data_IF_905260010469
#
_entry.id   IF_905260010469
#
_cell.length_a   1.000
_cell.length_b   1.000
_cell.length_c   1.000
_cell.angle_alpha   90.00
_cell.angle_beta   90.00
_cell.angle_gamma   90.00
#
_symmetry.space_group_name_H-M   'P 1'
#
loop_
_entity.id
_entity.type
_entity.pdbx_description
1 polymer ?
#
# COMPACT_ATOMS: atom_id res chain seq x y z
N UNK A 1 -12.07 29.92 -27.13
CA UNK A 1 -12.65 30.20 -25.92
C UNK A 1 -14.19 30.22 -25.59
N UNK A 2 -15.28 29.70 -24.74
CA UNK A 2 -16.61 29.55 -24.92
C UNK A 2 -16.78 30.29 -23.92
N UNK A 3 -17.46 31.28 -23.59
CA UNK A 3 -17.71 32.93 -22.80
C UNK A 3 -18.77 32.26 -22.19
N UNK A 4 -19.70 31.58 -22.50
CA UNK A 4 -20.55 30.77 -21.56
C UNK A 4 -20.03 30.42 -20.40
N UNK A 5 -19.18 29.19 -20.76
CA UNK A 5 -18.61 28.42 -19.60
C UNK A 5 -17.79 29.41 -18.58
N UNK A 6 -17.24 30.43 -18.85
CA UNK A 6 -16.30 31.13 -18.26
C UNK A 6 -17.51 32.03 -17.27
N UNK A 7 -18.64 32.32 -17.73
CA UNK A 7 -19.81 32.58 -17.08
C UNK A 7 -20.07 31.93 -15.92
N UNK A 8 -20.71 30.78 -16.25
CA UNK A 8 -20.76 29.28 -15.21
C UNK A 8 -19.51 29.05 -14.20
N UNK A 9 -18.21 29.76 -14.36
CA UNK A 9 -17.00 29.41 -13.84
C UNK A 9 -17.39 31.06 -12.65
N UNK A 10 -17.58 31.56 -13.07
CA UNK A 10 -17.81 33.08 -12.48
C UNK A 10 -18.42 33.11 -11.20
N UNK A 11 -19.42 32.37 -11.98
CA UNK A 11 -20.82 32.17 -10.43
C UNK A 11 -20.29 31.70 -8.86
N UNK A 12 -20.55 32.50 -7.93
CA UNK A 12 -20.29 32.22 -6.75
C UNK A 12 -21.17 30.77 -5.98
N UNK A 13 -22.28 30.72 -6.32
CA UNK A 13 -23.30 29.48 -6.48
C UNK A 13 -22.83 28.03 -6.77
N UNK A 14 -21.88 28.43 -7.89
CA UNK A 14 -21.23 26.85 -8.66
C UNK A 14 -20.43 26.52 -7.42
N UNK A 15 -20.58 24.91 -7.13
CA UNK A 15 -19.97 24.26 -6.75
C UNK A 15 -18.39 24.21 -7.14
N UNK A 16 -17.19 24.71 -6.83
CA UNK A 16 -16.01 24.45 -7.72
C UNK A 16 -15.31 23.10 -7.07
N UNK A 17 -15.42 21.92 -7.57
CA UNK A 17 -14.56 21.21 -7.04
C UNK A 17 -13.37 21.59 -6.61
N UNK A 18 -12.78 21.41 -5.98
CA UNK A 18 -11.44 21.58 -5.69
C UNK A 18 -10.23 20.75 -6.26
N UNK A 19 -9.82 21.30 -7.00
CA UNK A 19 -8.96 20.62 -7.90
C UNK A 19 -7.26 20.99 -6.89
N UNK A 20 -6.64 19.54 -6.67
CA UNK A 20 -5.11 19.62 -5.43
C UNK A 20 -4.28 21.07 -6.08
N UNK A 21 -4.71 21.76 -7.51
CA UNK A 21 -3.98 22.99 -7.47
C UNK A 21 -3.70 24.20 -6.55
N UNK A 22 -5.01 24.07 -5.46
CA UNK A 22 -5.11 25.36 -4.28
C UNK A 22 -4.62 25.16 -3.25
N UNK A 23 -3.24 25.10 -2.93
CA UNK A 23 -2.61 25.17 -1.82
C UNK A 23 -3.18 26.98 -1.46
N UNK A 24 -3.33 26.61 0.06
CA UNK A 24 -3.94 27.67 0.75
C UNK A 24 -5.29 27.95 1.44
N UNK A 25 -6.09 26.77 0.95
CA UNK A 25 -7.26 26.96 2.24
C UNK A 25 -7.80 25.91 2.70
N UNK A 26 -8.40 26.69 4.30
CA UNK A 26 -8.71 26.12 5.07
C UNK A 26 -9.55 24.71 4.69
N UNK A 27 -9.37 23.72 5.41
CA UNK A 27 -10.07 22.29 5.29
C UNK A 27 -11.20 23.18 6.00
N UNK A 28 -12.66 22.18 5.31
CA UNK A 28 -14.12 22.72 5.55
C UNK A 28 -14.30 21.40 7.20
N UNK A 29 -14.53 22.69 8.18
CA UNK A 29 -14.62 22.23 9.51
C UNK A 29 -15.69 20.70 9.72
N UNK A 30 -16.74 20.60 8.43
CA UNK A 30 -17.77 19.29 8.26
C UNK A 30 -17.35 18.04 7.34
N UNK A 31 -15.91 18.46 6.94
CA UNK A 31 -15.19 17.08 6.20
C UNK A 31 -14.56 16.78 7.62
N UNK A 32 -14.79 14.93 7.56
CA UNK A 32 -14.00 13.97 8.15
C UNK A 32 -12.90 13.64 8.29
N UNK A 33 -12.13 14.94 7.50
CA UNK A 33 -10.80 15.22 6.98
C UNK A 33 -10.25 16.11 7.99
N UNK A 34 -10.18 15.84 9.32
CA UNK A 34 -9.23 16.29 10.56
C UNK A 34 -7.98 15.73 9.81
N UNK A 35 -7.15 16.89 9.66
CA UNK A 35 -5.34 16.51 9.76
C UNK A 35 -4.71 14.85 9.35
N UNK A 36 -5.59 14.26 8.47
CA UNK A 36 -4.85 12.75 8.05
C UNK A 36 -3.64 13.15 7.16
N UNK A 37 -2.71 13.32 7.01
CA UNK A 37 -1.49 13.27 6.57
C UNK A 37 -1.94 11.75 6.35
N UNK A 38 -1.20 11.25 4.79
CA UNK A 38 -0.95 9.98 4.86
C UNK A 38 0.33 9.54 5.46
N UNK A 39 0.42 8.32 5.30
CA UNK A 39 1.70 7.35 5.34
C UNK A 39 2.40 7.28 4.42
N UNK A 40 3.57 8.06 4.40
CA UNK A 40 4.75 7.93 3.38
C UNK A 40 4.46 6.83 2.83
N UNK A 41 4.73 6.69 0.97
CA UNK A 41 4.48 5.70 0.46
C UNK A 41 6.05 5.03 0.31
N UNK A 42 7.15 5.91 0.79
CA UNK A 42 8.57 5.68 0.50
C UNK A 42 9.09 6.03 -1.49
N UNK A 43 7.90 6.54 -1.84
CA UNK A 43 8.12 7.78 -3.23
C UNK A 43 7.78 8.41 -3.73
N UNK A 44 8.15 9.19 -3.72
CA UNK A 44 8.01 10.70 -4.13
C UNK A 44 6.71 11.31 -5.52
N UNK A 45 6.79 10.47 -5.90
CA UNK A 45 6.08 10.05 -7.62
C UNK A 45 4.96 9.63 -6.76
N UNK A 46 4.73 8.72 -6.38
CA UNK A 46 3.19 7.78 -5.94
C UNK A 46 2.58 8.76 -5.12
N UNK A 47 3.59 9.54 -3.81
CA UNK A 47 3.02 10.47 -2.57
C UNK A 47 2.68 11.95 -3.22
N UNK A 48 3.09 11.99 -4.62
CA UNK A 48 2.40 13.53 -5.46
C UNK A 48 1.18 13.25 -6.24
N UNK A 49 0.82 11.74 -6.64
CA UNK A 49 0.00 11.37 -7.06
C UNK A 49 -1.41 11.06 -5.85
N UNK A 50 -0.68 10.99 -4.88
CA UNK A 50 -2.21 11.09 -4.24
C UNK A 50 -2.36 11.92 -3.40
N UNK A 51 -4.05 11.68 -3.48
CA UNK A 51 -4.33 12.55 -2.39
C UNK A 51 -4.23 13.08 -1.53
N UNK A 52 -3.08 12.33 -0.48
CA UNK A 52 -3.10 12.83 1.02
C UNK A 52 -1.72 12.59 1.50
N UNK A 53 -0.94 12.78 0.19
CA UNK A 53 0.55 12.98 -0.12
C UNK A 53 1.23 11.35 0.95
N UNK A 54 0.57 10.24 0.77
CA UNK A 54 1.06 8.87 1.15
C UNK A 54 -0.57 7.92 1.38
N UNK A 55 -0.01 6.83 1.96
CA UNK A 55 -0.84 5.81 2.04
C UNK A 55 -2.29 6.58 2.82
N UNK A 56 -3.91 6.36 2.57
CA UNK A 56 -4.88 6.48 3.49
C UNK A 56 -4.92 5.27 4.93
N UNK A 57 -4.66 6.06 5.97
CA UNK A 57 -4.78 4.96 6.72
C UNK A 57 -6.39 5.44 7.39
N UNK A 58 -6.68 4.26 7.93
CA UNK A 58 -7.88 4.43 8.32
C UNK A 58 -9.26 4.03 7.87
N UNK A 59 -8.86 3.05 6.30
CA UNK A 59 -9.12 2.82 5.59
C UNK A 59 -9.11 1.78 4.64
N UNK A 60 -9.32 1.08 3.78
CA UNK A 60 -8.66 0.27 3.09
C UNK A 60 -8.40 0.42 1.66
N UNK A 61 -7.42 -0.26 1.54
CA UNK A 61 -6.51 0.21 -0.03
C UNK A 61 -6.53 -1.44 -0.76
N UNK A 62 -6.98 -1.10 -1.85
CA UNK A 62 -6.84 -2.43 -2.52
C UNK A 62 -5.63 -2.27 -3.71
N UNK A 63 -4.95 -3.57 -3.76
CA UNK A 63 -3.36 -3.44 -4.62
C UNK A 63 -4.30 -4.90 -5.42
N UNK A 64 -4.73 -4.34 -6.83
CA UNK A 64 -4.68 -5.62 -7.71
C UNK A 64 -3.45 -6.03 -8.55
N UNK A 65 -3.33 -7.27 -8.72
CA UNK A 65 -2.10 -7.30 -9.93
C UNK A 65 -2.26 -8.82 -10.16
N UNK A 66 -1.72 -9.32 -11.28
CA UNK A 66 -2.31 -10.57 -12.25
C UNK A 66 -1.02 -11.66 -11.57
N UNK A 67 -0.35 -11.65 -10.18
CA UNK A 67 0.20 -12.63 -10.13
C UNK A 67 0.13 -13.06 -8.37
N UNK A 68 0.24 -13.68 -7.55
CA UNK A 68 0.17 -13.82 -6.37
C UNK A 68 0.37 -12.96 -5.13
N UNK A 69 0.26 -11.76 -5.92
CA UNK A 69 0.23 -10.39 -4.88
C UNK A 69 1.90 -10.07 -4.15
N UNK A 70 3.03 -10.86 -4.11
CA UNK A 70 4.23 -10.81 -3.13
C UNK A 70 4.90 -9.45 -4.02
N UNK A 71 4.98 -9.69 -5.57
CA UNK A 71 5.48 -8.76 -5.80
C UNK A 71 5.02 -7.01 -5.56
N UNK A 72 3.24 -7.48 -5.31
CA UNK A 72 2.86 -5.99 -5.32
C UNK A 72 3.19 -5.67 -3.36
N UNK A 73 3.11 -6.74 -2.49
CA UNK A 73 3.67 -6.07 -1.35
C UNK A 73 4.79 -5.37 -1.40
N UNK A 74 6.01 -5.81 -2.01
CA UNK A 74 7.10 -4.85 -2.31
C UNK A 74 6.82 -3.51 -1.91
N UNK A 75 5.70 -3.30 -2.99
CA UNK A 75 5.38 -1.63 -3.00
C UNK A 75 5.38 -0.90 -1.55
N UNK A 76 5.10 -1.83 -0.18
CA UNK A 76 4.78 -1.42 0.55
C UNK A 76 6.12 -1.80 1.95
N UNK A 77 7.00 -2.34 1.06
CA UNK A 77 8.30 -2.08 2.14
C UNK A 77 8.19 -0.69 2.83
N UNK A 78 8.30 0.43 2.17
CA UNK A 78 9.01 1.53 3.00
C UNK A 78 7.79 1.48 3.97
N UNK A 79 6.98 1.64 4.02
CA UNK A 79 5.63 1.61 4.88
C UNK A 79 5.88 1.23 5.98
N UNK A 80 6.14 -0.71 5.81
CA UNK A 80 6.70 -1.40 6.47
C UNK A 80 7.77 -1.37 7.56
N UNK A 81 8.87 -1.02 6.88
CA UNK A 81 9.93 -0.36 7.73
C UNK A 81 9.11 0.81 8.62
N UNK A 82 8.90 2.04 8.48
CA UNK A 82 7.94 3.00 9.34
C UNK A 82 7.39 2.54 10.72
N UNK A 83 6.24 1.66 10.34
CA UNK A 83 5.39 0.59 11.06
C UNK A 83 6.27 0.09 11.80
N UNK A 84 7.47 -0.53 11.71
CA UNK A 84 7.87 -1.27 12.29
C UNK A 84 8.52 -0.40 13.85
N UNK A 85 8.97 0.64 13.60
CA UNK A 85 9.47 1.33 14.81
C UNK A 85 8.18 1.47 15.78
N UNK A 86 6.88 1.30 15.46
CA UNK A 86 5.74 1.51 16.49
C UNK A 86 5.52 0.54 17.67
N UNK A 87 6.42 -0.87 16.87
CA UNK A 87 6.32 -1.92 17.99
C UNK A 87 5.20 -2.89 17.81
N UNK A 88 4.36 -2.58 16.67
CA UNK A 88 2.98 -3.20 16.66
C UNK A 88 2.95 -4.29 15.60
N UNK A 89 1.81 -5.09 15.86
CA UNK A 89 1.92 -6.08 14.80
C UNK A 89 2.13 -5.86 13.27
N UNK A 90 2.44 -6.70 12.39
CA UNK A 90 2.03 -5.97 11.18
C UNK A 90 1.54 -7.81 10.45
N UNK A 91 0.47 -7.88 10.44
CA UNK A 91 0.04 -9.03 10.14
C UNK A 91 -0.54 -9.23 8.49
N UNK A 92 -0.29 -10.61 8.03
CA UNK A 92 -0.18 -11.20 7.23
C UNK A 92 -1.17 -12.29 7.02
N UNK A 93 -2.11 -12.19 6.57
CA UNK A 93 -3.53 -13.29 6.48
C UNK A 93 -3.43 -13.58 4.81
N UNK A 94 -3.29 -15.41 5.04
CA UNK A 94 -3.05 -15.64 4.15
C UNK A 94 -2.26 -15.47 2.66
N UNK A 95 -1.23 -14.91 3.47
CA UNK A 95 -0.14 -14.95 1.88
C UNK A 95 0.17 -16.23 1.42
N UNK A 96 0.67 -15.99 -0.33
CA UNK A 96 0.40 -17.01 -1.44
C UNK A 96 1.67 -17.90 -1.02
N UNK A 97 3.11 -17.32 -0.29
CA UNK A 97 3.87 -18.20 0.28
C UNK A 97 4.60 -17.12 1.33
N UNK A 98 6.00 -18.00 2.17
CA UNK A 98 6.08 -17.23 3.44
C UNK A 98 7.01 -16.22 3.18
N UNK A 99 6.74 -14.90 3.65
CA UNK A 99 7.71 -13.95 3.77
C UNK A 99 9.16 -14.49 3.71
N UNK A 100 10.30 -13.83 3.29
CA UNK A 100 11.28 -14.04 3.18
C UNK A 100 12.24 -13.47 4.44
N UNK A 101 11.87 -13.64 5.70
CA UNK A 101 12.44 -13.14 7.40
C UNK A 101 13.81 -12.39 6.78
N UNK A 102 15.39 -13.20 6.12
CA UNK A 102 16.25 -12.14 6.29
C UNK A 102 15.98 -11.25 5.39
N UNK A 103 15.14 -11.13 4.23
CA UNK A 103 14.82 -9.34 3.20
C UNK A 103 14.50 -8.60 4.34
N UNK A 104 13.41 -9.05 4.95
CA UNK A 104 12.44 -8.17 6.17
C UNK A 104 14.05 -7.67 6.85
N UNK A 105 13.95 -8.56 7.75
CA UNK A 105 15.60 -7.84 8.46
C UNK A 105 16.43 -6.95 8.37
N UNK A 106 16.87 -7.51 6.77
CA UNK A 106 17.58 -6.56 6.53
C UNK A 106 17.30 -5.00 5.68
N UNK A 107 15.77 -5.09 5.70
CA UNK A 107 15.20 -3.66 5.70
C UNK A 107 14.33 -3.04 7.00
N UNK A 108 15.45 -3.30 8.20
CA UNK A 108 15.18 -3.18 9.45
C UNK A 108 13.53 -3.24 10.09
N UNK A 109 12.63 -4.35 9.08
CA UNK A 109 11.77 -4.85 9.96
C UNK A 109 11.78 -5.96 11.02
N UNK A 110 11.23 -5.81 11.88
CA UNK A 110 11.49 -6.53 12.98
C UNK A 110 10.33 -7.70 12.94
N UNK A 111 11.13 -9.23 12.52
CA UNK A 111 10.36 -9.88 12.20
C UNK A 111 9.65 -10.91 13.13
N UNK A 112 9.95 -10.48 14.59
CA UNK A 112 9.33 -10.75 16.10
C UNK A 112 7.89 -10.00 15.68
N UNK A 113 7.47 -9.13 15.39
CA UNK A 113 6.41 -8.17 15.06
C UNK A 113 5.50 -8.47 14.01
N UNK A 114 5.75 -9.78 13.30
CA UNK A 114 5.22 -10.15 11.95
C UNK A 114 4.19 -11.11 12.00
N UNK A 115 2.95 -11.11 12.00
CA UNK A 115 1.80 -12.19 12.59
C UNK A 115 1.34 -12.67 11.22
N UNK A 116 2.05 -14.10 11.10
CA UNK A 116 1.07 -14.83 9.91
C UNK A 116 -0.04 -15.59 10.47
N UNK A 117 -0.97 -15.63 9.46
CA UNK A 117 -2.13 -16.46 9.42
C UNK A 117 -2.19 -17.07 8.43
N UNK A 118 -2.91 -18.23 8.85
CA UNK A 118 -3.36 -19.09 7.40
C UNK A 118 -4.60 -19.86 8.15
N UNK A 119 -5.66 -18.68 7.44
CA UNK A 119 -6.93 -19.62 7.56
C UNK A 119 -7.10 -20.61 6.16
N UNK A 120 -7.84 -21.30 7.11
CA UNK A 120 -8.60 -22.62 6.57
C UNK A 120 -9.53 -22.61 5.61
N UNK A 121 -10.02 -21.43 5.14
CA UNK A 121 -11.61 -21.23 4.37
C UNK A 121 -11.89 -20.03 4.70
N UNK A 122 -12.25 -19.21 3.67
CA UNK A 122 -13.07 -17.95 3.89
C UNK A 122 -13.65 -17.02 4.24
N UNK A 123 -14.53 -17.87 5.09
CA UNK A 123 -14.94 -17.39 6.03
C UNK A 123 -13.68 -17.28 7.19
N UNK A 124 -13.23 -17.66 7.47
CA UNK A 124 -11.80 -17.60 8.49
C UNK A 124 -10.94 -16.37 7.98
N UNK A 125 -10.43 -16.55 6.68
CA UNK A 125 -10.23 -15.22 6.01
C UNK A 125 -10.02 -13.89 6.25
N UNK A 126 -11.85 -14.03 5.59
CA UNK A 126 -12.64 -12.36 5.97
C UNK A 126 -12.95 -12.09 7.39
N UNK A 127 -12.89 -12.85 8.57
CA UNK A 127 -13.16 -12.64 9.91
C UNK A 127 -12.12 -12.49 10.50
N UNK A 128 -10.89 -13.06 10.11
CA UNK A 128 -9.14 -12.61 10.46
C UNK A 128 -8.70 -11.46 9.65
N UNK A 129 -9.23 -10.90 8.90
CA UNK A 129 -8.91 -10.05 8.31
C UNK A 129 -9.85 -8.88 9.16
N UNK A 130 -11.16 -8.95 9.11
CA UNK A 130 -12.01 -7.81 10.12
C UNK A 130 -11.30 -7.76 11.45
N UNK A 131 -11.15 -9.05 12.58
CA UNK A 131 -10.50 -8.95 13.69
C UNK A 131 -8.99 -8.13 13.85
N UNK A 132 -8.59 -8.01 12.71
CA UNK A 132 -7.07 -7.83 12.44
C UNK A 132 -7.47 -6.26 12.38
N UNK A 133 -7.91 -5.78 11.57
CA UNK A 133 -8.38 -4.41 10.99
C UNK A 133 -9.08 -3.84 12.47
N UNK A 134 -10.26 -4.61 13.37
CA UNK A 134 -10.69 -3.96 14.05
C UNK A 134 -9.84 -3.88 15.44
N UNK A 135 -8.55 -4.50 15.59
CA UNK A 135 -7.56 -4.57 16.87
C UNK A 135 -6.10 -3.32 16.21
N UNK A 136 -6.60 -2.82 17.68
CA UNK A 136 -5.35 -1.28 17.74
C UNK A 136 -3.94 -1.93 18.06
N UNK A 137 -3.91 -3.53 17.95
CA UNK A 137 -2.60 -3.83 17.88
C UNK A 137 -1.58 -4.03 16.95
N UNK A 138 -2.30 -4.12 15.64
CA UNK A 138 -1.86 -4.07 14.14
C UNK A 138 -1.62 -2.62 13.47
N UNK A 139 -0.30 -2.15 13.37
CA UNK A 139 0.19 -1.04 12.83
C UNK A 139 -0.09 -1.55 11.09
N UNK A 140 0.03 -2.39 10.35
CA UNK A 140 -0.41 -3.32 8.80
C UNK A 140 -1.09 -4.56 9.10
N UNK A 141 -1.89 -4.43 8.08
CA UNK A 141 -2.85 -5.90 7.78
C UNK A 141 -2.43 -5.86 6.54
N UNK A 142 -2.15 -6.98 5.94
CA UNK A 142 -2.48 -7.52 4.87
C UNK A 142 -2.48 -8.53 4.19
N UNK A 143 -3.56 -8.62 3.87
CA UNK A 143 -4.43 -9.67 3.67
C UNK A 143 -4.85 -9.79 2.24
N UNK A 144 -4.39 -11.58 1.41
CA UNK A 144 -4.58 -11.65 0.30
C UNK A 144 -5.82 -12.94 -0.23
N UNK A 145 -6.67 -11.84 -0.56
CA UNK A 145 -7.77 -12.21 -1.04
C UNK A 145 -8.05 -13.48 -2.37
N UNK A 146 -7.01 -13.36 -3.21
CA UNK A 146 -6.80 -14.29 -3.98
C UNK A 146 -7.30 -13.57 -5.26
N UNK A 147 -7.63 -15.00 -6.31
CA UNK A 147 -8.26 -14.75 -7.56
C UNK A 147 -9.98 -15.05 -7.21
N UNK A 148 -10.49 -14.92 -6.06
CA UNK A 148 -12.09 -15.30 -5.75
C UNK A 148 -12.63 -14.29 -5.79
N UNK A 149 -14.16 -14.20 -6.01
CA UNK A 149 -15.05 -13.23 -6.64
C UNK A 149 -15.51 -12.64 -4.93
N UNK A 150 -16.00 -11.61 -4.55
CA UNK A 150 -16.27 -10.95 -3.24
C UNK A 150 -17.13 -10.11 -3.62
N UNK A 151 -18.74 -10.81 -2.72
CA UNK A 151 -19.49 -9.83 -2.94
C UNK A 151 -19.40 -8.16 -1.78
N UNK A 152 -19.97 -6.87 -2.99
CA UNK A 152 -19.76 -5.87 -1.67
C UNK A 152 -19.39 -5.47 -0.56
N UNK A 153 -21.17 -6.39 -0.11
CA UNK A 153 -21.01 -6.54 1.44
C UNK A 153 -19.68 -6.72 1.95
N UNK A 154 -19.53 -8.01 2.01
CA UNK A 154 -17.85 -8.64 2.49
C UNK A 154 -16.95 -7.55 1.98
N UNK A 155 -16.55 -6.80 1.22
CA UNK A 155 -15.83 -5.54 1.04
C UNK A 155 -16.03 -4.76 2.22
N UNK A 156 -17.60 -4.46 2.21
CA UNK A 156 -17.51 -3.25 3.10
C UNK A 156 -17.77 -3.33 4.57
N UNK A 157 -17.82 -4.92 4.69
CA UNK A 157 -17.69 -4.82 6.35
C UNK A 157 -15.89 -4.77 6.94
N UNK A 158 -15.23 -5.37 5.90
CA UNK A 158 -13.68 -5.21 5.96
C UNK A 158 -13.24 -3.80 5.92
N UNK A 159 -13.87 -2.61 4.84
CA UNK A 159 -13.30 -1.64 5.39
C UNK A 159 -14.66 -0.63 6.46
N UNK A 160 -15.46 -0.94 6.73
CA UNK A 160 -15.89 -0.39 7.61
C UNK A 160 -15.09 -0.95 9.54
N UNK A 161 -14.55 -2.19 9.05
CA UNK A 161 -13.61 -2.63 10.52
C UNK A 161 -12.25 -1.67 10.16
N UNK A 162 -11.88 -1.06 9.28
CA UNK A 162 -10.78 -0.52 8.94
C UNK A 162 -10.96 1.31 9.10
N UNK A 163 -11.91 1.48 9.17
CA UNK A 163 -12.70 2.73 9.51
C UNK A 163 -12.28 3.65 10.69
N UNK A 164 -11.97 4.88 11.07
CA UNK A 164 -11.69 5.22 12.12
C UNK A 164 -9.81 4.44 12.80
N UNK A 165 -9.61 3.52 12.23
CA UNK A 165 -8.22 2.87 12.97
C UNK A 165 -6.86 3.54 12.47
N UNK A 166 -6.01 3.26 12.78
CA UNK A 166 -4.48 3.96 12.23
C UNK A 166 -3.98 2.72 12.07
N UNK A 167 -4.24 1.53 11.40
CA UNK A 167 -3.87 0.27 10.71
C UNK A 167 -3.40 0.64 9.36
N UNK A 168 -2.60 0.60 8.54
CA UNK A 168 -2.65 0.32 6.99
C UNK A 168 -3.38 -0.69 6.55
N UNK A 169 -4.24 -1.07 5.79
CA UNK A 169 -5.07 -1.76 5.31
C UNK A 169 -5.17 -2.15 4.44
N UNK A 170 -4.46 -3.13 3.59
CA UNK A 170 -4.18 -3.61 2.26
C UNK A 170 -4.83 -4.64 2.09
N UNK A 171 -5.66 -4.77 0.90
CA UNK A 171 -6.63 -5.89 0.39
C UNK A 171 -5.80 -6.47 -0.63
N UNK A 172 -5.00 -7.92 -0.66
CA UNK A 172 -4.30 -8.01 -2.74
C UNK A 172 -5.39 -8.44 -3.07
N UNK A 173 -5.59 -8.60 -4.45
CA UNK A 173 -7.00 -9.11 -5.19
C UNK A 173 -6.21 -9.22 -6.72
N UNK A 174 -6.76 -10.12 -7.46
CA UNK A 174 -6.57 -10.35 -8.91
C UNK A 174 -6.74 -9.05 -9.75
N UNK A 175 -5.95 -9.03 -10.49
CA UNK A 175 -6.31 -7.89 -11.39
C UNK A 175 -8.24 -8.10 -12.54
N UNK A 176 -7.88 -9.04 -12.28
CA UNK A 176 -9.63 -9.64 -13.36
C UNK A 176 -10.90 -8.55 -12.03
N UNK A 177 -10.63 -8.14 -10.70
CA UNK A 177 -11.73 -7.49 -10.11
C UNK A 177 -11.31 -6.23 -10.49
N UNK A 178 -10.50 -5.55 -11.57
CA UNK A 178 -10.35 -4.14 -11.72
C UNK A 178 -12.09 -3.57 -12.22
N UNK A 179 -12.67 -3.71 -12.52
CA UNK A 179 -14.17 -3.93 -13.11
C UNK A 179 -14.70 -3.92 -12.19
N UNK A 180 -14.80 -4.91 -10.85
CA UNK A 180 -16.21 -4.95 -10.48
C UNK A 180 -16.34 -4.08 -9.26
N UNK A 181 -16.62 -2.85 -8.51
CA UNK A 181 -17.15 -2.23 -7.68
C UNK A 181 -16.61 -2.66 -6.25
N UNK A 182 -16.25 -1.87 -5.55
CA UNK A 182 -15.30 -2.12 -4.24
C UNK A 182 -15.58 -1.10 -3.78
N UNK A 183 -15.56 -0.68 -1.94
CA UNK A 183 -15.77 -0.06 -1.13
C UNK A 183 -14.55 0.90 -0.52
N UNK A 184 -13.33 0.65 -1.30
CA UNK A 184 -12.42 0.79 -0.87
C UNK A 184 -11.81 1.98 -1.40
N UNK A 185 -11.31 3.11 -0.45
CA UNK A 185 -10.77 4.40 -0.73
C UNK A 185 -9.69 4.94 -1.43
N UNK A 186 -9.02 3.46 -1.70
CA UNK A 186 -8.02 3.56 -2.96
C UNK A 186 -8.01 2.89 -3.45
N UNK A 187 -8.00 2.54 -4.45
CA UNK A 187 -7.74 1.08 -5.83
C UNK A 187 -6.72 1.47 -6.85
N UNK A 188 -5.67 0.67 -6.38
CA UNK A 188 -4.72 0.85 -7.31
C UNK A 188 -4.10 -0.93 -8.59
N UNK A 189 -3.90 -0.67 -9.54
CA UNK A 189 -3.66 -1.39 -10.13
C UNK A 189 -2.25 -1.57 -11.00
N UNK A 190 -1.55 -2.62 -10.28
CA UNK A 190 -0.18 -3.14 -10.63
C UNK A 190 -0.04 -3.56 -12.31
N UNK A 191 0.12 -3.06 -13.17
CA UNK A 191 0.32 -3.67 -14.65
C UNK A 191 1.53 -4.19 -15.00
N UNK A 192 2.61 -3.43 -14.48
CA UNK A 192 3.79 -3.95 -14.56
C UNK A 192 4.38 -3.93 -13.15
N UNK A 193 5.88 -4.36 -13.10
CA UNK A 193 7.16 -3.83 -12.14
C UNK A 193 6.92 -2.43 -12.09
N UNK A 194 6.76 -1.95 -11.06
CA UNK A 194 6.85 -0.23 -10.91
C UNK A 194 6.11 0.08 -11.72
N UNK A 195 5.23 0.14 -12.31
CA UNK A 195 3.97 0.60 -12.68
C UNK A 195 2.43 0.63 -12.21
N UNK A 196 1.91 1.68 -11.88
CA UNK A 196 0.90 1.50 -10.82
C UNK A 196 0.07 2.47 -11.35
N UNK A 197 -1.69 1.92 -12.05
CA UNK A 197 -2.63 2.67 -12.10
C UNK A 197 -3.25 3.10 -11.18
N UNK A 198 -3.79 4.02 -10.91
CA UNK A 198 -4.80 4.42 -9.84
C UNK A 198 -6.31 4.57 -10.83
N UNK A 199 -7.20 3.11 -10.08
CA UNK A 199 -8.24 2.88 -10.71
C UNK A 199 -9.19 3.69 -10.05
N UNK A 200 -9.21 4.14 -8.77
CA UNK A 200 -9.97 4.83 -7.45
C UNK A 200 -8.94 5.44 -6.57
N UNK A 201 -9.51 7.26 -6.34
CA UNK A 201 -8.68 7.55 -4.80
C UNK A 201 -9.51 8.78 -4.40
N UNK A 202 -10.06 8.29 -2.89
CA UNK A 202 -11.27 9.56 -2.92
C UNK A 202 -10.47 10.91 -3.07
N UNK A 203 -11.09 11.65 -3.21
CA UNK A 203 -10.92 13.12 -3.41
C UNK A 203 -9.77 13.78 -4.08
N UNK A 204 -8.85 12.96 -5.12
CA UNK A 204 -7.84 12.73 -5.89
C UNK A 204 -8.58 12.94 -7.27
N UNK A 205 -7.20 12.38 -8.12
CA UNK A 205 -7.14 11.90 -9.32
C UNK A 205 -7.33 10.70 -9.85
N UNK A 206 -8.26 10.28 -10.58
CA UNK A 206 -8.58 8.73 -11.07
C UNK A 206 -8.06 8.39 -12.50
N UNK A 207 -7.91 7.58 -13.00
CA UNK A 207 -7.48 6.66 -13.91
C UNK A 207 -5.74 7.32 -14.27
N UNK A 208 -5.18 7.89 -13.51
CA UNK A 208 -3.85 8.10 -13.80
C UNK A 208 -2.76 7.16 -13.73
N UNK A 209 -1.83 6.86 -14.66
CA UNK A 209 -0.51 6.15 -14.58
C UNK A 209 0.80 6.66 -14.08
N UNK A 210 1.63 5.97 -12.39
CA UNK A 210 2.36 6.32 -11.93
C UNK A 210 3.48 5.36 -12.31
N UNK A 211 4.61 5.95 -12.72
CA UNK A 211 5.80 4.96 -12.68
C UNK A 211 6.65 5.35 -11.76
N UNK A 212 6.73 4.18 -11.24
CA UNK A 212 8.42 4.00 -9.64
C UNK A 212 9.46 4.56 -10.25
N UNK A 213 10.02 5.40 -10.70
CA UNK A 213 11.34 5.80 -11.12
C UNK A 213 12.56 4.73 -10.46
N UNK A 214 13.96 3.83 -10.88
CA UNK A 214 14.63 3.57 -10.28
C UNK A 214 15.53 4.10 -9.18
N UNK A 215 15.45 5.52 -8.93
CA UNK A 215 16.47 6.27 -8.32
C UNK A 215 15.42 6.59 -6.89
N UNK A 216 14.18 6.39 -7.13
CA UNK A 216 13.57 6.34 -5.68
C UNK A 216 13.60 4.78 -4.76
N UNK A 217 14.48 3.85 -5.51
CA UNK A 217 14.98 2.63 -4.38
C UNK A 217 15.97 3.42 -3.26
N UNK A 218 15.36 2.84 -2.02
CA UNK A 218 16.43 3.43 -0.94
C UNK A 218 17.99 2.46 -0.93
N UNK A 219 18.87 4.04 -1.26
CA UNK A 219 19.81 3.11 -1.32
C UNK A 219 20.17 2.22 -0.66
N UNK A 220 21.13 1.17 -0.61
CA UNK A 220 21.26 0.25 0.17
C UNK A 220 20.41 -0.99 0.55
N UNK A 221 19.52 -1.15 0.36
CA UNK A 221 18.42 -1.51 0.75
C UNK A 221 17.62 -2.77 -0.33
N UNK A 222 18.05 -4.46 -0.06
CA UNK A 222 18.16 -5.24 -0.45
C UNK A 222 16.34 -5.40 -1.15
N UNK A 223 16.40 -5.18 -2.50
CA UNK A 223 15.10 -5.30 -3.63
C UNK A 223 14.50 -6.93 -3.40
N UNK A 224 13.76 -7.04 -3.55
CA UNK A 224 12.71 -8.39 -3.05
C UNK A 224 13.49 -9.58 -3.93
N UNK A 225 14.10 -9.40 -4.91
CA UNK A 225 14.81 -10.53 -6.16
C UNK A 225 16.48 -10.14 -5.41
N UNK A 226 17.12 -9.07 -4.60
CA UNK A 226 18.14 -8.92 -3.78
C UNK A 226 18.24 -9.98 -3.16
N UNK A 227 19.77 -11.08 -2.64
CA UNK A 227 19.77 -11.52 -1.59
C UNK A 227 20.64 -10.74 -0.51
N UNK A 228 20.10 -10.75 0.65
CA UNK A 228 20.20 -9.67 1.77
C UNK A 228 21.94 -9.64 2.02
N UNK A 229 22.75 -9.01 1.68
CA UNK A 229 24.19 -8.80 2.02
C UNK A 229 24.82 -8.62 3.20
N UNK A 230 24.81 -9.42 3.90
CA UNK A 230 24.88 -9.54 5.83
C UNK A 230 25.81 -8.60 5.68
N UNK A 231 26.00 -7.42 6.53
CA UNK A 231 27.32 -6.68 6.65
C UNK A 231 28.08 -7.81 7.63
N UNK A 232 29.43 -8.50 7.32
CA UNK A 232 30.08 -9.15 8.04
C UNK A 232 30.36 -10.61 7.20
N UNK A 233 30.06 -10.55 5.58
CA UNK A 233 30.29 -11.64 4.57
C UNK A 233 31.34 -10.82 3.87
N UNK A 234 32.41 -10.50 4.43
CA UNK A 234 33.43 -10.15 3.43
C UNK A 234 34.85 -10.78 3.82
N UNK A 235 35.18 -12.05 3.02
CA UNK A 235 36.47 -12.34 2.76
C UNK A 235 36.80 -13.58 3.45
N UNK A 236 36.58 -14.79 2.08
CA UNK A 236 37.57 -15.42 2.43
C UNK A 236 37.93 -16.27 0.60
N UNK A 237 38.40 -15.77 -0.36
CA UNK A 237 38.49 -16.55 -1.34
C UNK A 237 39.97 -16.30 -1.05
N UNK A 238 40.31 -17.35 -0.43
CA UNK A 238 41.84 -18.11 -0.12
C UNK A 238 42.34 -18.35 -1.76
N UNK A 239 43.17 -17.49 -1.21
CA UNK A 239 44.22 -17.83 -3.07
C UNK A 239 45.03 -18.65 -2.62
N UNK A 240 44.86 -19.78 -2.76
CA UNK A 240 45.82 -21.17 -2.96
C UNK A 240 46.71 -20.74 -4.23
N UNK A 241 48.05 -20.25 -3.94
CA UNK A 241 48.98 -19.98 -4.96
C UNK A 241 49.70 -21.53 -5.22
N UNK A 242 49.64 -21.58 -6.74
CA UNK A 242 50.60 -22.67 -7.19
C UNK A 242 52.02 -21.93 -7.45
N UNK A 243 53.00 -22.65 -6.47
CA UNK A 243 54.27 -22.21 -7.41
C UNK A 243 54.84 -24.00 -7.73
N UNK A 244 56.19 -23.84 -8.19
CA UNK A 244 56.15 -24.63 -9.82
C UNK A 244 57.45 -25.83 -9.19
N UNK A 245 57.17 -26.93 -10.25
CA UNK A 245 58.21 -28.12 -10.60
C UNK A 245 58.56 -28.02 -11.78
#
# INVERSE_FOLDING_TARGET
MNTVLEQVFQRSDTWRGRHSHFQGGTRPANGDSHDIEGLDTGYETLNAALYLQGWPLGNTIELLSDGCGLGAMGLFLPAMETLSIQGRWQAFIAPPYTPYAPLLAARGIDTRQILLIHPRNREDLLWSTEQALRSTTCSAVFSWLGNTAYRYSELRKLQLAADGGDALAVLFRSSQASKNHAPASLRLQMQEYRKIHILKQRGGNQHIDVCLPPAQDIPNQPQLWELPAYPGSSQQHSTTGMAPA
#
